data_IF_319354394059
#
_entry.id   IF_319354394059
#
_cell.length_a   1.000
_cell.length_b   1.000
_cell.length_c   1.000
_cell.angle_alpha   90.00
_cell.angle_beta   90.00
_cell.angle_gamma   90.00
#
_symmetry.space_group_name_H-M   'P 1'
#
loop_
_entity.id
_entity.type
_entity.pdbx_description
1 polymer ?
#
# COMPACT_ATOMS: atom_id res chain seq x y z
N UNK A 1 -6.95 1.01 86.76
CA UNK A 1 -7.33 1.50 85.07
C UNK A 1 -6.93 1.34 84.86
N UNK A 2 -7.10 0.36 83.41
CA UNK A 2 -5.73 -0.25 82.46
C UNK A 2 -6.58 0.24 81.51
N UNK A 3 -6.22 1.47 79.98
CA UNK A 3 -6.08 2.06 79.05
C UNK A 3 -5.32 0.84 78.30
N UNK A 4 -6.53 0.21 77.05
CA UNK A 4 -6.35 -0.66 75.73
C UNK A 4 -6.02 0.40 74.45
N UNK A 5 -5.32 0.76 74.04
CA UNK A 5 -4.65 1.96 72.76
C UNK A 5 -5.11 0.43 71.95
N UNK A 6 -5.83 0.30 70.79
CA UNK A 6 -6.16 0.22 69.89
C UNK A 6 -5.32 0.63 68.69
N UNK A 7 -4.50 -0.08 68.53
CA UNK A 7 -3.80 0.54 66.79
C UNK A 7 -4.72 0.08 65.40
N UNK A 8 -5.29 0.84 65.11
CA UNK A 8 -5.73 0.33 63.78
C UNK A 8 -4.76 0.43 62.43
N UNK A 9 -4.24 -0.20 61.87
CA UNK A 9 -3.95 -0.51 60.52
C UNK A 9 -4.05 -0.30 59.45
N UNK A 10 -4.48 0.94 59.36
CA UNK A 10 -4.94 0.92 57.81
C UNK A 10 -4.05 0.28 56.08
N UNK A 11 -4.45 -0.77 55.92
CA UNK A 11 -4.07 -1.41 54.93
C UNK A 11 -4.31 -0.84 53.16
N UNK A 12 -3.33 0.14 52.94
CA UNK A 12 -3.55 0.98 51.96
C UNK A 12 -3.47 -0.33 50.38
N UNK A 13 -4.34 -0.34 49.90
CA UNK A 13 -4.27 -1.53 49.04
C UNK A 13 -3.95 -0.48 47.55
N UNK A 14 -2.37 -0.71 47.01
CA UNK A 14 -2.43 0.12 45.90
C UNK A 14 -2.86 -0.29 44.67
N UNK A 15 -3.61 -0.02 44.12
CA UNK A 15 -4.60 -0.27 42.92
C UNK A 15 -3.14 0.10 41.58
N UNK A 16 -2.20 -0.37 41.62
CA UNK A 16 -1.46 -0.70 40.04
C UNK A 16 -2.64 -0.62 38.64
N UNK A 17 -2.26 0.42 38.09
CA UNK A 17 -3.42 0.54 36.97
C UNK A 17 -2.89 -0.34 36.02
N UNK A 18 -3.69 -1.85 35.81
CA UNK A 18 -3.03 -2.36 34.71
C UNK A 18 -3.05 -1.94 33.25
N UNK A 19 -1.54 -1.90 32.94
CA UNK A 19 -0.94 -1.33 31.30
C UNK A 19 -2.10 -1.92 30.24
N UNK A 20 -2.77 -0.75 29.65
CA UNK A 20 -3.47 -1.07 28.76
C UNK A 20 -2.64 -1.65 27.50
N UNK A 21 -2.47 -3.15 26.87
CA UNK A 21 -1.92 -3.87 25.39
C UNK A 21 -2.01 -2.69 24.75
N UNK A 22 -1.82 -1.47 23.80
CA UNK A 22 -1.39 -0.97 22.90
C UNK A 22 -1.29 -1.86 21.84
N UNK A 23 -2.88 -2.04 21.24
CA UNK A 23 -3.08 -2.80 19.56
C UNK A 23 -1.73 -2.38 18.81
N UNK A 24 -0.95 -3.34 18.34
CA UNK A 24 -0.15 -3.50 17.93
C UNK A 24 -0.45 -2.67 16.24
N UNK A 25 0.04 -1.50 16.01
CA UNK A 25 -0.57 -0.60 14.44
C UNK A 25 -0.51 -1.57 13.90
N UNK A 26 -0.69 -2.19 12.84
CA UNK A 26 -0.38 -3.02 11.57
C UNK A 26 0.56 -1.30 10.23
N UNK A 27 1.65 -1.51 10.86
CA UNK A 27 2.39 -0.64 10.10
C UNK A 27 3.83 -0.89 10.27
N UNK A 28 4.64 -0.60 9.22
CA UNK A 28 5.87 -1.09 8.78
C UNK A 28 6.63 0.82 9.33
N UNK A 29 7.86 0.73 9.19
CA UNK A 29 8.42 2.24 9.11
C UNK A 29 10.28 1.65 8.52
N UNK A 30 9.95 2.18 7.96
CA UNK A 30 11.37 1.82 6.38
C UNK A 30 12.40 2.56 7.33
N UNK A 31 13.66 1.57 7.84
CA UNK A 31 14.64 2.19 8.54
C UNK A 31 15.72 3.02 7.36
N UNK A 32 15.38 3.44 6.07
CA UNK A 32 15.98 3.99 5.37
C UNK A 32 16.03 5.65 5.19
N UNK A 33 14.35 5.84 5.26
CA UNK A 33 14.46 7.48 5.30
C UNK A 33 13.20 7.47 6.51
N UNK A 34 12.73 6.73 7.53
CA UNK A 34 11.75 6.83 8.53
C UNK A 34 10.48 6.75 7.78
N UNK A 35 10.12 6.94 6.98
CA UNK A 35 8.66 6.30 6.76
C UNK A 35 8.16 5.81 7.15
N UNK A 36 6.38 6.00 7.46
CA UNK A 36 5.63 4.82 8.21
C UNK A 36 4.43 4.53 6.95
N UNK A 37 4.59 3.01 6.18
CA UNK A 37 3.36 2.54 5.75
C UNK A 37 2.25 1.98 6.63
N UNK A 38 1.01 2.06 6.42
CA UNK A 38 0.33 0.72 6.90
C UNK A 38 0.65 -0.54 6.14
N UNK A 39 0.02 -1.34 7.15
CA UNK A 39 0.16 -2.99 6.45
C UNK A 39 -0.77 -3.58 6.75
N UNK A 40 -1.43 -4.64 5.47
CA UNK A 40 -2.98 -5.34 5.76
C UNK A 40 -2.22 -6.73 4.92
N UNK A 41 -2.78 -7.61 6.17
CA UNK A 41 -2.78 -9.12 5.65
C UNK A 41 -4.21 -9.64 5.00
N UNK A 42 -3.57 -9.90 3.41
CA UNK A 42 -4.44 -10.64 2.36
C UNK A 42 -3.97 -11.59 1.68
N UNK A 43 -4.77 -12.81 1.57
CA UNK A 43 -4.10 -13.84 0.74
C UNK A 43 -2.81 -14.10 1.20
N UNK A 44 -2.71 -14.67 2.43
CA UNK A 44 -1.87 -15.20 3.24
C UNK A 44 -0.40 -14.16 3.13
N UNK A 45 -0.36 -13.07 2.71
CA UNK A 45 0.86 -12.00 2.43
C UNK A 45 0.38 -10.92 3.80
N UNK A 46 1.36 -10.36 3.70
CA UNK A 46 1.77 -8.85 4.34
C UNK A 46 2.03 -7.54 3.81
N UNK A 47 0.75 -6.97 2.84
CA UNK A 47 0.83 -5.64 1.67
C UNK A 47 0.89 -4.88 2.50
N UNK A 48 1.99 -3.87 1.73
CA UNK A 48 1.98 -1.97 2.52
C UNK A 48 0.73 -1.58 1.74
N UNK A 49 -0.54 -0.96 3.08
CA UNK A 49 -1.54 -0.33 2.68
C UNK A 49 -1.09 1.21 1.86
N UNK A 50 -0.12 1.70 2.00
CA UNK A 50 0.29 2.71 0.97
C UNK A 50 0.82 2.49 -0.22
N UNK A 51 1.44 3.62 -1.67
CA UNK A 51 1.80 3.29 -2.38
C UNK A 51 3.56 3.93 -1.60
N UNK A 52 4.51 2.72 -1.95
CA UNK A 52 6.13 3.36 -1.70
C UNK A 52 6.71 4.42 -1.80
N UNK A 53 7.12 5.40 -1.16
CA UNK A 53 7.10 6.55 -1.36
C UNK A 53 9.08 7.05 -1.17
N UNK A 54 9.67 5.76 -1.25
CA UNK A 54 11.30 6.29 -1.03
C UNK A 54 12.00 6.54 -2.25
N UNK A 55 12.71 7.44 -2.12
CA UNK A 55 13.32 8.54 -2.80
C UNK A 55 14.22 7.31 -3.54
N UNK A 56 14.56 7.40 -4.96
CA UNK A 56 15.67 6.70 -5.43
C UNK A 56 15.70 7.22 -6.62
N UNK A 57 16.78 7.00 -7.66
CA UNK A 57 17.20 7.18 -9.38
C UNK A 57 15.78 6.47 -9.79
N UNK A 58 15.25 6.99 -11.01
CA UNK A 58 14.14 6.53 -11.58
C UNK A 58 12.69 6.18 -10.89
N UNK A 59 12.70 7.04 -9.43
CA UNK A 59 12.01 7.84 -8.84
C UNK A 59 11.23 8.87 -9.17
N UNK A 60 9.86 9.07 -9.41
CA UNK A 60 9.31 10.52 -9.64
C UNK A 60 7.86 10.77 -8.81
N UNK A 61 7.84 12.13 -8.46
CA UNK A 61 6.33 12.27 -7.71
C UNK A 61 5.90 13.07 -9.43
N UNK A 62 4.03 12.70 -8.94
CA UNK A 62 3.86 13.49 -9.84
C UNK A 62 3.25 14.76 -10.34
N UNK A 63 3.68 15.12 -11.48
CA UNK A 63 3.95 16.20 -12.18
C UNK A 63 5.85 16.99 -11.24
N UNK A 64 6.56 16.28 -10.56
CA UNK A 64 7.88 16.20 -10.19
C UNK A 64 7.08 17.53 -8.78
N UNK A 65 5.81 17.14 -8.39
CA UNK A 65 5.57 17.93 -7.21
C UNK A 65 5.40 17.38 -6.27
N UNK A 66 6.63 17.55 -5.12
CA UNK A 66 6.44 16.71 -3.99
C UNK A 66 5.24 16.52 -3.16
N UNK A 67 4.14 17.43 -3.01
CA UNK A 67 3.03 17.21 -2.15
C UNK A 67 2.37 16.57 -2.66
N UNK A 68 2.38 15.72 -3.88
CA UNK A 68 2.23 14.87 -4.67
C UNK A 68 2.59 13.50 -4.20
N UNK A 69 3.47 13.24 -4.46
CA UNK A 69 3.96 12.52 -3.05
C UNK A 69 3.44 12.04 -1.71
N UNK A 70 3.44 12.88 -1.27
CA UNK A 70 2.64 13.04 0.54
C UNK A 70 1.82 12.25 0.18
N UNK A 71 0.38 12.27 -0.69
CA UNK A 71 -0.46 11.87 -0.75
C UNK A 71 -0.53 10.50 -1.40
N UNK A 72 0.32 10.45 -2.55
CA UNK A 72 0.65 8.96 -3.60
C UNK A 72 1.21 8.16 -3.59
N UNK A 73 2.39 8.80 -3.08
CA UNK A 73 3.47 7.89 -3.01
C UNK A 73 4.53 8.22 -4.36
N UNK A 74 5.34 8.17 -4.75
CA UNK A 74 6.03 7.98 -6.10
C UNK A 74 5.91 7.10 -7.49
N UNK A 75 6.12 7.36 -7.96
CA UNK A 75 5.62 6.88 -9.44
C UNK A 75 7.20 6.21 -9.61
N UNK A 76 7.67 4.90 -10.04
CA UNK A 76 8.91 4.05 -10.22
C UNK A 76 8.79 3.66 -11.68
N UNK A 77 10.28 3.71 -12.51
CA UNK A 77 10.66 2.99 -13.95
C UNK A 77 10.29 1.35 -12.92
N UNK A 78 10.45 0.49 -14.13
CA UNK A 78 10.47 -1.04 -13.32
C UNK A 78 11.43 -1.34 -13.27
N UNK A 79 12.10 -1.38 -13.69
CA UNK A 79 13.87 -1.39 -12.88
C UNK A 79 14.17 -0.31 -11.50
N UNK A 80 14.00 0.20 -11.25
CA UNK A 80 13.88 1.25 -10.13
C UNK A 80 12.60 0.34 -8.80
N UNK A 81 11.43 0.04 -9.40
CA UNK A 81 10.63 -0.56 -8.26
C UNK A 81 11.19 -2.34 -8.03
N UNK A 82 11.54 -2.79 -8.82
CA UNK A 82 12.57 -4.15 -8.51
C UNK A 82 13.46 -3.98 -7.29
N UNK A 83 13.94 -2.62 -7.07
CA UNK A 83 14.79 -2.61 -5.81
C UNK A 83 14.85 -1.32 -4.93
N UNK A 84 13.40 -1.04 -5.57
CA UNK A 84 12.72 0.09 -4.28
C UNK A 84 12.56 -0.77 -2.69
N UNK A 85 11.61 -1.87 -3.03
CA UNK A 85 11.23 -2.33 -1.70
C UNK A 85 12.11 -2.22 -0.73
N UNK A 86 12.02 -1.95 0.91
CA UNK A 86 12.90 -2.22 1.97
C UNK A 86 12.81 -3.88 2.07
N UNK A 87 14.25 -4.13 3.35
CA UNK A 87 14.35 -5.67 3.29
C UNK A 87 13.79 -6.06 4.09
N UNK A 88 13.09 -7.16 3.88
CA UNK A 88 12.03 -7.70 4.17
C UNK A 88 10.86 -8.05 3.32
N UNK A 89 10.51 -6.75 2.77
CA UNK A 89 9.65 -6.75 1.29
C UNK A 89 10.28 -7.02 0.11
N UNK A 90 9.56 -6.87 -1.22
CA UNK A 90 9.85 -7.34 -2.28
C UNK A 90 8.59 -6.69 -3.10
N UNK A 91 8.94 -6.79 -4.34
CA UNK A 91 8.02 -6.24 -5.47
C UNK A 91 7.06 -7.29 -5.50
N UNK A 92 5.92 -7.52 -5.79
CA UNK A 92 4.77 -8.47 -5.94
C UNK A 92 5.19 -9.17 -7.11
N UNK A 93 4.62 -10.59 -7.31
CA UNK A 93 4.55 -10.97 -8.75
C UNK A 93 3.59 -10.69 -9.03
N UNK A 94 3.24 -11.46 -10.86
CA UNK A 94 1.88 -11.42 -10.97
C UNK A 94 0.74 -12.13 -10.12
N UNK A 95 1.41 -13.41 -9.80
CA UNK A 95 0.86 -14.82 -8.77
C UNK A 95 0.26 -13.89 -7.45
N UNK A 96 1.29 -12.99 -6.87
CA UNK A 96 0.98 -12.58 -5.71
C UNK A 96 -0.43 -11.45 -5.98
N UNK A 97 -0.76 -11.12 -6.97
CA UNK A 97 -1.51 -9.83 -7.29
C UNK A 97 -3.15 -10.69 -7.98
N UNK A 98 -3.11 -12.12 -8.58
CA UNK A 98 -3.96 -12.82 -8.83
C UNK A 98 -4.43 -13.40 -7.52
N UNK A 99 -3.46 -13.87 -6.54
CA UNK A 99 -4.25 -14.29 -5.19
C UNK A 99 -4.79 -12.87 -4.38
N UNK A 100 -4.53 -11.38 -4.76
CA UNK A 100 -5.01 -10.35 -4.02
C UNK A 100 -6.60 -10.35 -4.81
N UNK A 101 -6.40 -10.70 -6.22
CA UNK A 101 -7.69 -10.39 -6.97
C UNK A 101 -8.75 -11.66 -6.31
N UNK A 102 -8.17 -12.78 -6.31
CA UNK A 102 -8.65 -13.97 -5.50
C UNK A 102 -9.47 -13.33 -4.41
N UNK A 103 -8.83 -13.12 -3.32
CA UNK A 103 -9.70 -12.87 -2.10
C UNK A 103 -10.64 -11.15 -2.20
N UNK A 104 -10.49 -10.90 -2.60
CA UNK A 104 -10.87 -9.69 -3.39
C UNK A 104 -12.65 -10.56 -4.35
N UNK A 105 -12.58 -12.00 -4.88
CA UNK A 105 -13.55 -12.63 -4.90
C UNK A 105 -13.46 -12.75 -6.23
N UNK A 106 -12.80 -12.34 -7.03
CA UNK A 106 -12.06 -13.36 -8.38
C UNK A 106 -13.33 -12.55 -9.44
N UNK A 107 -13.93 -11.56 -9.44
CA UNK A 107 -14.87 -10.72 -10.38
C UNK A 107 -14.85 -9.40 -11.01
N UNK A 108 -15.87 -9.13 -11.45
CA UNK A 108 -15.57 -7.89 -11.88
C UNK A 108 -16.03 -6.81 -10.76
N UNK A 109 -16.18 -6.74 -9.43
CA UNK A 109 -16.37 -6.10 -8.31
C UNK A 109 -15.17 -6.04 -7.46
N UNK A 110 -13.95 -6.68 -7.58
CA UNK A 110 -12.99 -7.00 -6.88
C UNK A 110 -12.15 -5.63 -6.74
N UNK A 111 -11.79 -4.47 -7.47
CA UNK A 111 -11.98 -3.10 -7.57
C UNK A 111 -12.72 -2.40 -6.58
N UNK A 112 -13.81 -2.45 -6.21
CA UNK A 112 -14.60 -1.89 -5.86
C UNK A 112 -14.02 -2.40 -4.01
N UNK A 113 -13.44 -3.51 -3.81
CA UNK A 113 -13.19 -4.08 -2.11
C UNK A 113 -11.69 -3.37 -2.21
N UNK A 114 -11.08 -2.96 -3.22
CA UNK A 114 -9.53 -2.62 -3.32
C UNK A 114 -9.13 -1.33 -3.44
N UNK A 115 -10.15 -0.42 -4.20
CA UNK A 115 -10.19 1.01 -4.25
C UNK A 115 -10.28 1.52 -2.41
N UNK A 116 -9.86 2.70 -2.19
CA UNK A 116 -10.01 3.71 -1.86
C UNK A 116 -11.71 3.93 -1.56
N UNK A 117 -11.85 4.68 -0.68
CA UNK A 117 -13.21 4.92 -0.36
C UNK A 117 -13.38 6.74 -0.42
N UNK A 118 -12.16 7.12 -0.71
CA UNK A 118 -12.29 8.91 -1.84
C UNK A 118 -10.78 8.99 -3.03
N UNK A 119 -11.26 9.65 -3.10
CA UNK A 119 -9.92 10.35 -4.09
C UNK A 119 -10.16 10.00 -5.68
N UNK A 120 -11.06 9.02 -6.01
CA UNK A 120 -11.24 8.47 -7.71
C UNK A 120 -12.39 9.46 -8.09
N UNK A 121 -11.97 9.76 -9.60
CA UNK A 121 -13.03 10.80 -10.08
C UNK A 121 -14.83 9.68 -10.32
N UNK A 122 -15.27 10.76 -10.58
CA UNK A 122 -16.87 10.34 -11.02
C UNK A 122 -17.66 9.55 -9.72
N UNK A 123 -17.54 10.04 -8.43
CA UNK A 123 -18.18 9.08 -7.29
C UNK A 123 -17.78 7.55 -7.33
N UNK A 124 -16.93 7.31 -8.36
CA UNK A 124 -16.33 5.79 -8.49
C UNK A 124 -15.56 4.89 -7.72
N UNK A 125 -15.21 5.72 -6.26
CA UNK A 125 -14.16 5.03 -5.14
C UNK A 125 -15.42 3.89 -4.72
N UNK A 126 -13.67 3.09 -4.06
CA UNK A 126 -14.34 1.89 -3.43
C UNK A 126 -14.74 1.86 -1.75
N UNK A 127 -15.40 0.51 -1.75
CA UNK A 127 -15.33 0.54 0.02
C UNK A 127 -14.46 0.18 0.69
N UNK A 128 -13.23 0.12 0.36
CA UNK A 128 -12.13 -0.39 1.17
C UNK A 128 -11.93 -1.65 1.75
N UNK A 129 -13.28 -2.12 1.72
CA UNK A 129 -13.28 -3.46 2.46
C UNK A 129 -12.09 -4.29 3.01
N UNK A 130 -10.94 -4.42 2.14
CA UNK A 130 -9.64 -5.23 2.11
C UNK A 130 -8.92 -4.26 2.74
N UNK A 131 -8.87 -3.23 2.92
CA UNK A 131 -8.00 -2.05 3.60
C UNK A 131 -6.24 -2.12 2.54
N UNK A 132 -6.65 -2.76 1.77
CA UNK A 132 -5.31 -2.41 0.64
C UNK A 132 -5.33 -0.95 -0.14
N UNK A 133 -6.35 -0.10 -0.14
CA UNK A 133 -6.75 1.24 -0.13
C UNK A 133 -5.99 1.69 -1.79
N UNK A 134 -6.70 1.37 -2.67
CA UNK A 134 -5.91 1.72 -4.01
C UNK A 134 -5.75 3.03 -4.05
N UNK A 135 -5.37 4.07 -4.06
CA UNK A 135 -5.22 5.43 -4.68
C UNK A 135 -4.78 5.53 -6.12
N UNK A 136 -6.03 6.15 -6.88
CA UNK A 136 -5.68 6.26 -8.54
C UNK A 136 -4.61 7.83 -8.37
N UNK A 137 -3.41 7.58 -8.09
CA UNK A 137 -1.97 7.98 -8.33
C UNK A 137 -1.52 8.29 -9.69
N UNK A 138 -1.96 7.56 -10.73
CA UNK A 138 -1.95 8.03 -12.20
C UNK A 138 -0.77 7.46 -12.64
N UNK A 139 0.17 8.06 -13.93
CA UNK A 139 1.50 7.14 -13.91
C UNK A 139 2.17 8.23 -14.81
N UNK A 140 3.10 8.19 -14.57
CA UNK A 140 4.63 9.04 -15.99
C UNK A 140 4.58 7.84 -17.09
N UNK A 141 4.12 8.96 -18.29
CA UNK A 141 4.50 8.30 -19.40
C UNK A 141 6.22 8.51 -20.00
N UNK A 142 6.38 7.21 -20.59
CA UNK A 142 8.13 7.43 -21.51
C UNK A 142 8.51 8.70 -22.41
N UNK A 143 7.87 9.65 -22.63
CA UNK A 143 7.74 10.82 -22.73
C UNK A 143 7.79 12.13 -21.76
N UNK A 144 7.71 11.49 -20.63
CA UNK A 144 8.09 12.39 -18.94
C UNK A 144 7.25 13.29 -18.56
N UNK A 145 5.54 12.90 -19.46
CA UNK A 145 4.37 13.27 -19.07
C UNK A 145 4.08 12.72 -18.20
N UNK A 146 3.01 13.36 -17.46
CA UNK A 146 2.37 12.73 -16.41
C UNK A 146 0.43 12.62 -17.03
N UNK A 147 -0.20 11.61 -16.78
CA UNK A 147 -1.28 12.22 -16.62
C UNK A 147 -1.96 10.45 -15.84
N UNK A 148 -3.64 10.44 -16.37
CA UNK A 148 -4.44 9.64 -15.46
C UNK A 148 -4.94 9.90 -13.27
N UNK A 149 -4.24 11.11 -13.24
CA UNK A 149 -4.33 11.26 -12.10
C UNK A 149 -5.89 11.19 -11.80
N UNK A 150 -6.57 10.74 -10.64
CA UNK A 150 -7.75 10.48 -10.04
C UNK A 150 -8.60 9.53 -10.82
N UNK A 151 -7.86 8.93 -11.69
CA UNK A 151 -8.67 7.48 -12.94
C UNK A 151 -8.56 6.86 -12.81
N UNK A 152 -6.68 6.10 -12.31
CA UNK A 152 -6.34 4.64 -12.63
C UNK A 152 -5.54 5.01 -11.20
N UNK A 153 -4.97 3.74 -10.42
CA UNK A 153 -3.96 3.31 -10.03
C UNK A 153 -3.50 2.06 -10.74
N UNK A 154 -2.03 2.24 -10.61
CA UNK A 154 -1.32 1.32 -11.50
C UNK A 154 -0.30 0.92 -10.72
N UNK A 155 0.04 -0.35 -10.82
CA UNK A 155 1.09 -1.60 -9.81
C UNK A 155 1.95 -1.97 -10.73
N UNK A 156 3.03 -1.89 -10.98
CA UNK A 156 4.03 -2.86 -11.20
C UNK A 156 4.26 -4.26 -10.29
N UNK A 157 4.28 -5.17 -11.54
CA UNK A 157 4.73 -6.70 -10.95
C UNK A 157 6.32 -6.69 -11.70
N UNK A 158 6.42 -7.76 -10.45
CA UNK A 158 8.16 -7.92 -10.63
C UNK A 158 8.46 -9.35 -11.36
N UNK A 159 7.55 -9.93 -11.75
CA UNK A 159 8.25 -10.73 -13.00
C UNK A 159 9.33 -10.47 -14.06
N UNK A 160 10.12 -10.95 -14.32
CA UNK A 160 11.37 -10.16 -15.53
C UNK A 160 10.66 -10.78 -16.38
N UNK A 161 9.97 -12.31 -16.97
CA UNK A 161 9.54 -12.42 -17.75
C UNK A 161 8.12 -13.10 -17.76
N UNK A 162 6.82 -12.97 -18.40
CA UNK A 162 5.60 -13.19 -18.58
C UNK A 162 5.33 -13.85 -19.68
N UNK A 163 4.69 -15.03 -19.86
CA UNK A 163 3.96 -14.96 -21.14
C UNK A 163 3.08 -14.18 -21.60
N UNK A 164 3.25 -13.65 -22.69
CA UNK A 164 2.06 -12.45 -23.82
C UNK A 164 3.16 -11.04 -22.91
N UNK A 165 3.57 -11.37 -22.36
CA UNK A 165 4.60 -9.64 -22.04
C UNK A 165 5.73 -9.44 -23.24
N UNK A 166 5.68 -8.05 -24.49
CA UNK A 166 6.27 -7.98 -25.15
C UNK A 166 7.77 -7.36 -24.88
N UNK A 167 8.76 -8.02 -25.40
CA UNK A 167 10.33 -7.13 -25.28
C UNK A 167 10.35 -5.84 -24.73
N UNK A 168 10.79 -5.70 -23.64
CA UNK A 168 10.85 -3.98 -23.31
C UNK A 168 9.94 -4.15 -22.10
N UNK A 169 8.91 -4.24 -22.19
CA UNK A 169 7.23 -4.01 -21.48
C UNK A 169 7.29 -5.29 -20.31
N UNK A 170 7.01 -4.58 -18.78
CA UNK A 170 6.31 -5.42 -17.88
C UNK A 170 4.95 -5.32 -17.82
N UNK A 171 4.66 -6.47 -16.78
CA UNK A 171 3.53 -6.03 -16.57
C UNK A 171 3.17 -5.34 -15.44
N UNK A 172 1.98 -4.84 -15.40
CA UNK A 172 1.26 -4.13 -14.80
C UNK A 172 -0.04 -4.06 -14.13
N UNK A 173 -0.48 -4.24 -12.98
CA UNK A 173 -1.64 -4.28 -12.59
C UNK A 173 -2.61 -3.13 -11.82
N UNK A 174 -3.78 -2.48 -12.97
CA UNK A 174 -4.67 -1.72 -12.38
C UNK A 174 -6.07 -1.68 -12.01
N UNK A 175 -6.44 -0.29 -11.75
CA UNK A 175 -7.98 -0.49 -11.23
C UNK A 175 -8.36 1.28 -12.01
N UNK A 176 -9.17 1.40 -12.05
CA UNK A 176 -9.68 2.46 -13.06
C UNK A 176 -11.33 2.82 -12.65
N UNK A 177 -11.44 4.57 -12.63
CA UNK A 177 -12.57 5.12 -12.29
C UNK A 177 -14.13 4.92 -13.10
N UNK A 178 -13.32 3.82 -13.91
CA UNK A 178 -14.47 3.62 -15.27
C UNK A 178 -14.92 1.85 -15.20
N UNK A 179 -14.30 1.78 -14.27
CA UNK A 179 -14.98 0.05 -14.67
C UNK A 179 -14.57 -0.43 -12.24
N UNK A 180 -15.29 -1.36 -11.61
CA UNK A 180 -14.51 -2.05 -10.99
C UNK A 180 -13.82 -3.06 -10.72
N UNK A 181 -13.46 -3.90 -12.24
CA UNK A 181 -12.42 -4.55 -12.25
C UNK A 181 -11.24 -4.23 -11.40
N UNK A 182 -10.36 -5.38 -11.15
CA UNK A 182 -9.21 -5.45 -10.74
C UNK A 182 -8.87 -6.25 -12.00
N UNK A 183 -7.49 -5.58 -13.05
CA UNK A 183 -7.26 -6.36 -14.06
C UNK A 183 -5.53 -6.04 -14.58
N UNK A 184 -5.03 -6.83 -15.47
CA UNK A 184 -3.67 -6.66 -15.92
C UNK A 184 -3.14 -6.35 -17.48
N UNK A 185 -2.35 -5.74 -17.80
CA UNK A 185 -1.52 -5.05 -18.94
C UNK A 185 -0.14 -4.85 -18.95
N UNK A 186 0.45 -5.14 -20.05
CA UNK A 186 2.28 -4.50 -20.71
C UNK A 186 2.29 -3.53 -20.74
N UNK A 187 2.91 -2.41 -19.93
CA UNK A 187 3.74 -1.53 -20.16
C UNK A 187 4.98 -1.24 -20.59
N UNK A 188 5.52 -0.28 -21.67
CA UNK A 188 6.64 -0.08 -21.44
C UNK A 188 7.44 -0.19 -20.02
N UNK A 189 9.01 -0.67 -19.77
CA UNK A 189 9.79 -0.59 -18.41
C UNK A 189 10.39 1.20 -17.95
N UNK A 190 10.07 1.80 -18.91
CA UNK A 190 10.25 3.29 -18.94
C UNK A 190 8.93 4.09 -18.17
N UNK A 191 8.15 3.63 -18.17
CA UNK A 191 7.07 4.06 -17.85
C UNK A 191 7.15 4.41 -15.81
N UNK A 192 6.52 5.41 -15.53
CA UNK A 192 6.63 5.61 -14.03
C UNK A 192 5.14 5.25 -13.25
N UNK A 193 5.50 4.19 -12.72
CA UNK A 193 3.83 3.44 -11.70
C UNK A 193 3.74 3.37 -10.45
N UNK A 194 3.05 3.09 -9.55
CA UNK A 194 3.06 3.00 -8.49
C UNK A 194 3.65 1.60 -7.99
N UNK A 195 4.09 1.26 -6.73
CA UNK A 195 5.12 0.52 -6.10
C UNK A 195 4.32 -0.13 -4.89
N UNK A 196 3.32 -1.19 -4.41
CA UNK A 196 3.13 -1.72 -3.66
C UNK A 196 3.66 -3.25 -2.77
N UNK A 197 4.78 -2.85 -1.68
CA UNK A 197 5.73 -4.01 -1.49
C UNK A 197 4.69 -4.95 -0.55
N UNK A 198 5.61 -6.27 -0.56
CA UNK A 198 4.73 -7.09 -0.17
C UNK A 198 6.11 -8.44 0.54
N UNK A 199 5.50 -9.34 1.62
CA UNK A 199 6.21 -9.74 2.36
C UNK A 199 5.43 -11.01 3.43
#
# INVERSE_FOLDING_TARGET
>A
MRFWLAFFVSLFVVCAPAAAKSKKKNEFKDPRDKQTYRTVKVAGLEWMGDNLNYKTAGSFCYKDEDDQCMVYGRLYTWDAAKKACPAGFRLPTHADFESLWTAAGADFNAGYLLKADYGWSGDTNGNDTLKFSAMPAGNRFDDETYGNMAKFAFFWSGDDSSEGVAPGNARVWYLTSKSMAFGYMSKPKNFGFSVRCVR
#
